data_IF_844037673757
#
_entry.id   IF_844037673757
#
_cell.length_a   1.000
_cell.length_b   1.000
_cell.length_c   1.000
_cell.angle_alpha   90.00
_cell.angle_beta   90.00
_cell.angle_gamma   90.00
#
_symmetry.space_group_name_H-M   'P 1'
#
loop_
_entity.id
_entity.type
_entity.pdbx_description
1 polymer ?
#
# COMPACT_ATOMS: atom_id res chain seq x y z
N UNK A 1 58.89 24.90 44.48
CA UNK A 1 58.08 25.26 42.97
C UNK A 1 58.38 24.12 42.22
N UNK A 2 57.46 23.08 42.18
CA UNK A 2 57.70 22.30 41.28
C UNK A 2 57.13 22.47 39.82
N UNK A 3 57.76 23.11 38.73
CA UNK A 3 57.47 22.90 37.41
C UNK A 3 56.94 21.88 36.66
N UNK A 4 56.46 20.83 37.21
CA UNK A 4 56.37 19.96 36.39
C UNK A 4 55.00 19.35 36.40
N UNK A 5 54.15 19.84 37.02
CA UNK A 5 52.69 19.38 36.95
C UNK A 5 52.02 19.19 35.43
N UNK A 6 51.86 17.91 35.10
CA UNK A 6 51.14 18.10 33.56
C UNK A 6 49.81 18.46 33.62
N UNK A 7 49.66 19.18 32.72
CA UNK A 7 48.19 20.12 32.29
C UNK A 7 46.89 19.14 32.48
N UNK A 8 45.97 19.85 33.68
CA UNK A 8 44.91 18.53 33.22
C UNK A 8 44.30 18.15 32.14
N UNK A 9 44.22 17.17 31.85
CA UNK A 9 43.59 16.55 30.74
C UNK A 9 42.20 16.45 30.37
N UNK A 10 42.01 17.45 29.98
CA UNK A 10 40.62 17.98 29.85
C UNK A 10 39.43 16.91 29.05
N UNK A 11 39.18 15.47 29.54
CA UNK A 11 38.43 14.53 29.17
C UNK A 11 37.42 15.20 27.96
N UNK A 12 37.26 15.96 27.13
CA UNK A 12 36.43 16.15 26.22
C UNK A 12 35.11 14.98 26.04
N UNK A 13 34.13 15.02 26.82
CA UNK A 13 32.85 14.20 27.49
C UNK A 13 32.54 14.20 25.86
N UNK A 14 32.52 13.42 25.26
CA UNK A 14 31.95 13.18 23.72
C UNK A 14 30.20 12.86 23.97
N UNK A 15 29.73 13.61 24.90
CA UNK A 15 28.18 13.28 24.95
C UNK A 15 27.67 14.19 23.66
N UNK A 16 27.81 15.06 23.48
CA UNK A 16 26.89 15.76 22.34
C UNK A 16 26.84 15.08 21.32
N UNK A 17 28.14 14.33 20.41
CA UNK A 17 27.92 13.20 19.76
C UNK A 17 27.19 12.11 19.37
N UNK A 18 26.96 11.64 20.66
CA UNK A 18 26.27 10.08 21.12
C UNK A 18 24.65 10.40 21.17
N UNK A 19 24.06 11.97 21.82
CA UNK A 19 23.35 12.25 21.67
C UNK A 19 22.49 12.39 19.82
N UNK A 20 23.55 13.06 19.19
CA UNK A 20 23.44 13.14 17.77
C UNK A 20 23.41 12.34 16.71
N UNK A 21 24.04 11.34 17.56
CA UNK A 21 23.89 10.07 16.27
C UNK A 21 22.35 8.93 16.84
N UNK A 22 21.79 9.48 18.49
CA UNK A 22 21.01 8.84 18.86
C UNK A 22 19.63 8.88 18.03
N UNK A 23 19.79 10.72 18.18
CA UNK A 23 18.54 11.45 17.78
C UNK A 23 18.35 11.46 16.31
N UNK A 24 19.35 10.92 15.28
CA UNK A 24 19.40 10.60 13.61
C UNK A 24 18.73 9.00 13.39
N UNK A 25 19.54 8.29 14.22
CA UNK A 25 18.89 7.11 14.25
C UNK A 25 17.53 7.09 15.25
N UNK A 26 16.74 7.31 15.38
CA UNK A 26 15.56 7.70 16.13
C UNK A 26 14.52 8.32 14.95
N UNK A 27 14.98 9.46 14.57
CA UNK A 27 14.45 9.77 13.44
C UNK A 27 14.50 9.08 12.31
N UNK A 28 15.03 8.16 11.75
CA UNK A 28 15.53 7.32 10.82
C UNK A 28 14.29 5.74 11.02
N UNK A 29 14.40 5.49 12.04
CA UNK A 29 13.52 4.62 12.99
C UNK A 29 12.05 4.58 12.70
N UNK A 30 11.76 6.28 13.10
CA UNK A 30 9.99 6.96 13.00
C UNK A 30 9.86 7.01 11.58
N UNK A 31 10.87 6.80 10.64
CA UNK A 31 10.37 7.80 9.61
C UNK A 31 10.56 6.35 8.57
N UNK A 32 11.21 5.20 8.73
CA UNK A 32 10.93 3.92 8.24
C UNK A 32 9.44 3.11 8.57
N UNK A 33 9.16 3.27 10.19
CA UNK A 33 8.17 3.06 10.13
C UNK A 33 6.72 3.37 9.64
N UNK A 34 7.32 4.90 9.71
CA UNK A 34 5.65 5.44 8.67
C UNK A 34 5.70 5.58 7.54
N UNK A 35 7.42 5.21 7.22
CA UNK A 35 6.58 4.84 5.62
C UNK A 35 6.37 3.42 5.20
N UNK A 36 6.63 2.09 6.42
CA UNK A 36 5.90 0.95 5.59
C UNK A 36 4.84 0.62 6.72
N UNK A 37 4.19 2.03 7.80
CA UNK A 37 2.89 0.85 8.29
C UNK A 37 1.73 0.70 7.90
N UNK A 38 1.51 1.05 6.50
CA UNK A 38 0.70 0.58 6.07
C UNK A 38 0.79 -0.94 4.22
N UNK A 39 2.46 -1.15 4.13
CA UNK A 39 2.74 -1.82 3.97
C UNK A 39 2.30 -3.39 3.31
N UNK A 40 1.34 -4.14 5.03
CA UNK A 40 0.64 -5.26 4.39
C UNK A 40 -0.05 -4.65 4.69
N UNK A 41 -1.28 -3.99 4.17
CA UNK A 41 -2.57 -3.51 3.88
C UNK A 41 -2.64 -3.12 1.76
N UNK A 42 -1.12 -2.89 1.63
CA UNK A 42 -1.08 -2.77 0.10
C UNK A 42 -0.73 -4.23 -0.51
N UNK A 43 -0.23 -4.68 0.29
CA UNK A 43 0.32 -5.82 -0.16
C UNK A 43 -0.90 -7.11 -0.10
N UNK A 44 -1.86 -7.14 0.54
CA UNK A 44 -3.35 -7.51 0.42
C UNK A 44 -3.59 -7.22 -0.42
N UNK A 45 -4.09 -5.57 -1.03
CA UNK A 45 -4.60 -5.02 -2.32
C UNK A 45 -3.76 -5.70 -3.24
N UNK A 46 -2.47 -5.01 -3.44
CA UNK A 46 -2.01 -5.77 -4.38
C UNK A 46 -1.69 -7.29 -4.81
N UNK A 47 -1.96 -8.25 -4.01
CA UNK A 47 -1.76 -9.61 -4.69
C UNK A 47 -3.78 -9.92 -5.27
N UNK A 48 -4.73 -9.54 -4.75
CA UNK A 48 -6.47 -9.42 -5.22
C UNK A 48 -5.98 -8.76 -6.97
N UNK A 49 -5.47 -7.79 -7.33
CA UNK A 49 -5.53 -7.07 -8.12
C UNK A 49 -4.53 -7.82 -9.53
N UNK A 50 -3.37 -8.41 -8.55
CA UNK A 50 -2.59 -9.57 -9.07
C UNK A 50 -3.47 -10.55 -9.77
N UNK A 51 -3.68 -11.31 -8.82
CA UNK A 51 -4.74 -12.06 -8.49
C UNK A 51 -5.95 -12.09 -10.34
N UNK A 52 -6.36 -10.83 -9.94
CA UNK A 52 -7.54 -10.31 -11.14
C UNK A 52 -6.67 -9.99 -12.52
N UNK A 53 -5.41 -9.49 -12.49
CA UNK A 53 -4.77 -9.55 -13.81
C UNK A 53 -4.48 -10.82 -14.49
N UNK A 54 -3.84 -11.51 -13.26
CA UNK A 54 -3.76 -12.85 -14.31
C UNK A 54 -4.81 -13.93 -14.53
N UNK A 55 -6.67 -13.58 -14.28
CA UNK A 55 -7.76 -13.85 -14.37
C UNK A 55 -8.28 -14.93 -13.39
N UNK A 56 -7.14 -15.33 -12.68
CA UNK A 56 -7.72 -16.02 -11.38
C UNK A 56 -8.19 -15.60 -10.35
N UNK A 57 -9.89 -15.51 -10.78
CA UNK A 57 -10.82 -15.39 -10.21
C UNK A 57 -11.49 -15.93 -9.14
N UNK A 58 -11.10 -17.69 -8.90
CA UNK A 58 -11.03 -18.11 -7.68
C UNK A 58 -10.16 -18.00 -6.62
N UNK A 59 -8.80 -17.29 -7.05
CA UNK A 59 -8.14 -16.83 -5.81
C UNK A 59 -8.20 -15.50 -5.04
N UNK A 60 -8.84 -14.86 -6.76
CA UNK A 60 -9.21 -13.17 -6.17
C UNK A 60 -10.40 -13.45 -5.45
N UNK A 61 -11.42 -14.22 -5.44
CA UNK A 61 -12.47 -14.30 -4.71
C UNK A 61 -11.77 -14.81 -3.17
N UNK A 62 -11.19 -15.57 -3.21
CA UNK A 62 -10.66 -15.67 -2.03
C UNK A 62 -9.51 -15.06 -1.09
N UNK A 63 -8.86 -14.09 -1.71
CA UNK A 63 -8.23 -12.97 -1.12
C UNK A 63 -9.64 -11.63 -0.94
N UNK A 64 -10.67 -11.78 -1.34
CA UNK A 64 -11.18 -10.62 -1.10
C UNK A 64 -12.01 -11.31 0.51
N UNK A 65 -11.65 -12.26 0.77
CA UNK A 65 -12.44 -12.78 1.85
C UNK A 65 -13.98 -12.77 2.01
N UNK A 66 -15.01 -13.14 1.21
CA UNK A 66 -15.94 -13.01 1.46
C UNK A 66 -17.28 -13.21 2.64
N UNK A 67 -17.75 -12.21 3.28
CA UNK A 67 -18.38 -12.73 3.71
C UNK A 67 -19.24 -13.79 3.30
N UNK A 68 -19.97 -14.73 4.29
CA UNK A 68 -20.91 -15.81 4.05
C UNK A 68 -22.21 -15.23 2.91
N UNK A 69 -22.66 -14.08 2.95
CA UNK A 69 -23.98 -13.14 2.20
C UNK A 69 -23.42 -12.86 0.89
N UNK A 70 -22.33 -12.80 0.89
CA UNK A 70 -21.53 -12.25 -0.55
C UNK A 70 -20.71 -13.67 -1.42
N UNK A 71 -21.26 -14.26 -1.99
CA UNK A 71 -21.42 -15.26 -2.97
C UNK A 71 -20.44 -15.22 -4.61
N UNK A 72 -20.35 -16.03 -4.84
CA UNK A 72 -18.88 -16.01 -6.28
C UNK A 72 -19.75 -15.30 -7.13
N UNK A 73 -21.65 -15.07 -7.19
CA UNK A 73 -22.08 -14.97 -8.80
C UNK A 73 -21.71 -13.56 -8.15
N UNK A 74 -22.12 -12.77 -6.47
CA UNK A 74 -22.04 -11.48 -6.71
C UNK A 74 -20.41 -10.56 -6.74
N UNK A 75 -19.77 -11.53 -6.37
CA UNK A 75 -18.27 -11.52 -6.74
C UNK A 75 -18.30 -11.21 -8.56
N UNK A 76 -18.33 -11.93 -9.36
CA UNK A 76 -18.24 -12.19 -10.43
C UNK A 76 -19.25 -10.67 -11.11
N UNK A 77 -20.53 -10.64 -10.41
CA UNK A 77 -21.39 -9.05 -10.84
C UNK A 77 -20.19 -7.96 -10.55
N UNK A 78 -19.75 -7.80 -9.81
CA UNK A 78 -18.57 -6.47 -9.27
C UNK A 78 -17.28 -6.82 -9.82
N UNK A 79 -16.85 -7.82 -9.98
CA UNK A 79 -15.12 -7.92 -10.74
C UNK A 79 -15.01 -8.88 -12.12
N UNK A 80 -16.46 -9.69 -12.41
CA UNK A 80 -15.78 -10.28 -13.85
C UNK A 80 -15.56 -9.51 -14.66
N UNK A 81 -15.52 -10.32 -16.16
CA UNK A 81 -14.99 -9.82 -17.46
C UNK A 81 -16.49 -8.69 -17.51
N UNK A 82 -17.72 -8.96 -17.11
CA UNK A 82 -18.33 -8.22 -17.59
C UNK A 82 -19.04 -7.31 -16.31
N UNK A 83 -18.66 -7.69 -15.14
CA UNK A 83 -18.94 -6.83 -13.71
C UNK A 83 -19.05 -5.28 -13.57
N UNK A 84 -19.44 -4.70 -13.25
CA UNK A 84 -19.39 -3.30 -12.95
C UNK A 84 -17.65 -2.91 -12.59
N UNK A 85 -16.81 -3.03 -11.98
CA UNK A 85 -15.08 -2.78 -11.86
C UNK A 85 -14.53 -3.36 -12.87
N UNK A 86 -14.53 -4.84 -14.18
CA UNK A 86 -13.95 -5.71 -14.90
C UNK A 86 -14.06 -5.06 -16.09
N UNK A 87 -13.67 -5.27 -16.92
CA UNK A 87 -12.12 -6.50 -17.07
C UNK A 87 -10.92 -5.46 -16.43
N UNK A 88 -10.54 -5.86 -14.87
CA UNK A 88 -8.88 -5.49 -14.88
C UNK A 88 -7.86 -6.13 -15.66
N UNK A 89 -7.70 -5.01 -16.18
CA UNK A 89 -6.21 -5.25 -17.28
C UNK A 89 -4.93 -4.77 -16.47
N UNK A 90 -5.29 -3.56 -15.51
CA UNK A 90 -3.86 -2.86 -15.35
C UNK A 90 -4.56 -2.64 -14.01
N UNK A 91 -3.08 -2.34 -13.06
CA UNK A 91 -3.88 -1.90 -11.37
C UNK A 91 -2.80 -0.42 -11.39
N UNK A 92 -2.78 0.34 -10.26
CA UNK A 92 -1.79 0.97 -9.71
C UNK A 92 -2.44 2.02 -8.22
N UNK A 93 -1.84 1.31 -7.39
CA UNK A 93 -2.39 1.78 -6.24
C UNK A 93 -1.17 3.56 -5.91
N UNK A 94 -2.58 3.98 -5.93
CA UNK A 94 -2.22 6.20 -5.57
C UNK A 94 -2.30 6.06 -4.31
N UNK A 95 -2.52 5.77 -3.14
CA UNK A 95 -2.67 6.58 -1.80
C UNK A 95 -2.94 5.46 -0.92
N UNK A 96 -2.83 5.58 0.48
CA UNK A 96 -3.63 5.09 1.26
C UNK A 96 -3.88 5.92 2.31
N UNK A 97 -4.83 5.75 2.98
CA UNK A 97 -5.70 6.78 4.72
C UNK A 97 -6.11 5.98 5.17
N UNK A 98 -5.81 6.26 6.70
CA UNK A 98 -6.38 5.56 7.87
C UNK A 98 -7.89 6.49 8.10
N UNK A 99 -9.23 6.67 7.95
CA UNK A 99 -9.99 7.35 8.47
C UNK A 99 -9.75 7.37 9.54
N UNK A 100 -10.39 8.37 10.09
CA UNK A 100 -10.15 9.02 11.38
C UNK A 100 -12.02 8.00 12.46
N UNK A 101 -11.00 7.63 13.63
CA UNK A 101 -12.31 6.27 14.15
C UNK A 101 -12.20 4.77 13.46
N UNK A 102 -11.96 4.67 11.97
CA UNK A 102 -11.93 3.11 11.52
C UNK A 102 -10.73 2.60 11.77
N UNK A 103 -11.35 0.81 12.15
CA UNK A 103 -10.13 -0.27 12.08
C UNK A 103 -10.09 -0.52 10.89
N UNK A 104 -10.10 0.16 9.41
CA UNK A 104 -9.45 -0.06 8.43
C UNK A 104 -8.75 1.05 7.75
N UNK A 105 -7.99 0.47 6.53
CA UNK A 105 -7.25 1.41 5.84
C UNK A 105 -7.83 1.26 4.30
N UNK A 106 -8.23 2.72 4.03
CA UNK A 106 -8.58 3.18 2.68
C UNK A 106 -7.47 2.89 1.35
N UNK A 107 -7.19 2.16 0.49
CA UNK A 107 -6.48 2.15 -0.78
C UNK A 107 -6.75 2.48 -1.74
N UNK A 108 -6.36 3.75 -2.27
CA UNK A 108 -7.23 4.28 -3.54
C UNK A 108 -6.31 3.53 -4.92
N UNK A 109 -7.19 2.92 -5.80
CA UNK A 109 -6.34 1.73 -6.70
C UNK A 109 -7.11 2.59 -8.22
N UNK A 110 -6.15 3.20 -8.49
CA UNK A 110 -6.53 3.13 -10.31
C UNK A 110 -6.38 2.20 -11.16
N UNK A 111 -7.65 1.47 -11.50
CA UNK A 111 -7.67 0.32 -12.19
C UNK A 111 -8.22 0.63 -13.36
N UNK A 112 -7.71 -0.16 -14.87
CA UNK A 112 -7.76 -0.21 -15.99
C UNK A 112 -7.98 -1.29 -17.06
N UNK A 113 -9.42 -1.61 -17.77
CA UNK A 113 -9.20 -2.55 -18.76
C UNK A 113 -8.18 -2.15 -19.68
N UNK A 114 -7.14 -1.86 -19.76
CA UNK A 114 -6.25 -1.46 -20.78
C UNK A 114 -5.18 -2.81 -19.94
N UNK A 115 -3.76 -2.90 -20.69
CA UNK A 115 -2.65 -3.38 -20.60
C UNK A 115 -1.56 -1.81 -20.30
N UNK A 116 -0.96 -1.92 -18.88
CA UNK A 116 0.07 -0.59 -19.25
C UNK A 116 1.13 -0.86 -19.79
N UNK A 117 1.48 -1.75 -21.04
CA UNK A 117 2.04 -1.89 -21.61
C UNK A 117 1.15 -1.91 -22.97
N UNK A 118 0.79 -1.05 -23.89
CA UNK A 118 -0.14 -0.79 -24.99
C UNK A 118 0.69 -1.74 -26.31
N UNK A 119 0.16 -2.78 -26.38
CA UNK A 119 0.56 -3.04 -28.11
C UNK A 119 0.26 -2.24 -29.09
N UNK A 120 1.23 -1.83 -30.08
CA UNK A 120 0.96 -0.48 -30.75
C UNK A 120 -0.19 -0.58 -31.64
N UNK A 121 -0.73 -1.44 -32.13
CA UNK A 121 -1.98 -2.51 -32.72
C UNK A 121 -3.32 -1.66 -31.72
N UNK A 122 -3.03 -1.81 -30.29
CA UNK A 122 -4.20 -0.79 -29.53
C UNK A 122 -4.41 0.20 -29.41
N UNK A 123 -5.59 0.51 -28.64
CA UNK A 123 -6.23 1.96 -28.62
C UNK A 123 -4.94 2.83 -28.23
N UNK A 124 -5.44 4.10 -28.38
CA UNK A 124 -4.82 5.27 -27.95
C UNK A 124 -4.62 5.48 -26.70
N UNK A 125 -3.47 6.11 -26.00
CA UNK A 125 -3.76 6.35 -24.55
C UNK A 125 -4.55 7.72 -24.13
N UNK A 126 -4.85 8.29 -25.09
CA UNK A 126 -5.89 9.16 -24.26
C UNK A 126 -7.23 7.93 -24.53
N UNK A 127 -7.60 6.71 -24.83
CA UNK A 127 -8.77 5.87 -24.38
C UNK A 127 -8.59 5.37 -23.62
N UNK A 128 -7.42 4.99 -23.28
CA UNK A 128 -7.04 4.44 -22.13
C UNK A 128 -6.79 5.19 -20.88
N UNK A 129 -6.57 6.52 -20.91
CA UNK A 129 -6.61 7.93 -19.69
C UNK A 129 -8.48 7.56 -19.57
N UNK A 130 -9.44 7.80 -20.66
CA UNK A 130 -10.84 8.05 -20.55
C UNK A 130 -11.45 6.56 -19.85
N UNK A 131 -10.85 5.71 -19.86
CA UNK A 131 -11.36 4.10 -18.84
C UNK A 131 -10.54 3.74 -17.93
N UNK A 132 -10.15 4.51 -17.40
CA UNK A 132 -9.41 4.25 -15.92
C UNK A 132 -10.29 4.67 -14.73
N UNK A 133 -10.55 3.86 -13.74
CA UNK A 133 -11.54 4.35 -12.93
C UNK A 133 -10.09 4.16 -11.94
N UNK A 134 -10.75 5.07 -10.74
CA UNK A 134 -10.15 4.97 -9.50
C UNK A 134 -11.21 4.88 -8.19
N UNK A 135 -11.16 3.69 -7.65
CA UNK A 135 -12.13 2.70 -6.48
C UNK A 135 -11.15 2.75 -4.87
N UNK A 136 -12.23 3.07 -4.05
CA UNK A 136 -11.30 3.17 -2.69
C UNK A 136 -11.24 1.46 -2.25
N UNK A 137 -10.74 0.66 -2.06
CA UNK A 137 -10.55 -0.51 -1.06
C UNK A 137 -10.44 -0.39 0.04
N UNK A 138 -10.95 -0.78 1.04
CA UNK A 138 -10.91 -1.14 2.37
C UNK A 138 -10.08 -2.05 3.22
N UNK A 139 -9.17 -2.15 3.99
CA UNK A 139 -8.50 -3.63 3.99
C UNK A 139 -8.83 -3.45 5.61
N UNK A 140 -9.32 -4.32 6.27
CA UNK A 140 -9.69 -4.57 7.64
C UNK A 140 -8.26 -4.55 8.70
N UNK A 141 -8.13 -3.97 8.94
CA UNK A 141 -6.25 -3.87 9.84
C UNK A 141 -6.33 -5.52 10.26
N UNK A 142 -6.97 -5.85 11.30
CA UNK A 142 -7.30 -7.35 11.75
C UNK A 142 -7.06 -7.97 11.25
N UNK A 143 -7.50 -8.72 10.00
CA UNK A 143 -7.72 -9.91 9.42
C UNK A 143 -7.28 -9.69 7.98
N UNK A 144 -7.18 -8.22 7.51
CA UNK A 144 -6.60 -7.97 6.12
C UNK A 144 -7.70 -8.21 5.05
N UNK A 145 -9.03 -8.11 5.67
CA UNK A 145 -9.97 -8.87 4.67
C UNK A 145 -10.37 -7.09 4.11
N UNK A 146 -10.58 -7.81 2.73
CA UNK A 146 -11.35 -6.71 1.47
C UNK A 146 -12.24 -6.11 1.34
N UNK A 147 -12.86 -4.78 1.63
CA UNK A 147 -14.60 -4.52 1.67
C UNK A 147 -14.34 -3.37 0.65
N UNK A 148 -15.55 -3.12 0.07
CA UNK A 148 -15.44 -1.72 -0.44
C UNK A 148 -16.28 -0.92 0.90
N UNK A 149 -15.76 0.85 0.24
CA UNK A 149 -16.53 1.49 1.81
C UNK A 149 -18.14 1.81 2.24
N UNK A 150 -18.12 1.77 3.00
CA UNK A 150 -19.63 2.01 3.31
C UNK A 150 -20.50 3.00 2.91
#
# INVERSE_FOLDING_TARGET
MSLLDPPPVTSHKSRPLAFTIAAIVLVAVVSLWWAFRFYPEKRAVARFFDAMVAGDTAKAYQLWQPKPSYKMEDFLADWGPNGYFGPVKSYRILREASPAGSNAVEVAVAISPFSPMPNPADTTTKEQSQKTRVIGIWVVSKDKSLTFPP
#
